data_IF_428267452377
#
_entry.id   IF_428267452377
#
_cell.length_a   1.000
_cell.length_b   1.000
_cell.length_c   1.000
_cell.angle_alpha   90.00
_cell.angle_beta   90.00
_cell.angle_gamma   90.00
#
_symmetry.space_group_name_H-M   'P 1'
#
loop_
_entity.id
_entity.type
_entity.pdbx_description
1 polymer ?
#
# COMPACT_ATOMS: atom_id res chain seq x y z
N UNK A 1 9.69 -5.62 25.94
CA UNK A 1 8.60 -5.49 24.69
C UNK A 1 7.50 -4.13 25.58
N UNK A 2 7.77 -3.00 25.00
CA UNK A 2 6.54 -2.13 25.38
C UNK A 2 5.20 -2.47 24.73
N UNK A 3 4.40 -2.79 24.70
CA UNK A 3 3.04 -3.51 24.08
C UNK A 3 2.64 -2.37 23.50
N UNK A 4 3.09 -1.17 24.47
CA UNK A 4 2.18 0.26 23.63
C UNK A 4 2.82 0.70 22.01
N UNK A 5 3.94 -0.16 21.75
CA UNK A 5 4.39 0.44 20.71
C UNK A 5 3.93 -0.31 19.29
N UNK A 6 3.47 -1.78 19.61
CA UNK A 6 2.82 -2.28 18.88
C UNK A 6 1.46 -2.30 18.42
N UNK A 7 0.67 -1.68 19.94
CA UNK A 7 -0.79 -1.54 20.10
C UNK A 7 -0.90 -0.26 18.99
N UNK A 8 0.16 0.77 19.11
CA UNK A 8 -0.43 1.84 18.18
C UNK A 8 0.37 2.19 16.58
N UNK A 9 1.24 0.93 16.17
CA UNK A 9 1.06 0.36 14.55
C UNK A 9 -0.23 -0.62 14.16
N UNK A 10 -0.87 -0.89 14.96
CA UNK A 10 -2.09 -1.90 15.12
C UNK A 10 -3.41 -0.34 14.90
N UNK A 11 -3.49 0.76 15.97
CA UNK A 11 -4.49 1.75 15.70
C UNK A 11 -4.05 2.50 14.41
N UNK A 12 -2.66 2.89 14.01
CA UNK A 12 -2.60 3.47 12.63
C UNK A 12 -3.14 2.78 11.90
N UNK A 13 -2.74 1.27 12.01
CA UNK A 13 -3.47 0.55 10.88
C UNK A 13 -5.52 0.36 10.41
N UNK A 14 -5.57 0.80 11.77
CA UNK A 14 -7.33 0.44 11.56
C UNK A 14 -7.79 1.99 11.34
N UNK A 15 -6.71 3.09 11.57
CA UNK A 15 -7.40 4.52 11.09
C UNK A 15 -7.94 4.07 9.02
N UNK A 16 -6.91 3.23 8.35
CA UNK A 16 -7.35 2.88 7.22
C UNK A 16 -9.03 2.72 6.86
N UNK A 17 -9.78 1.77 7.90
CA UNK A 17 -11.36 1.69 7.83
C UNK A 17 -12.20 3.30 7.66
N UNK A 18 -11.42 3.70 8.05
CA UNK A 18 -11.65 5.60 8.24
C UNK A 18 -11.58 6.43 6.76
N UNK A 19 -10.34 5.84 6.01
CA UNK A 19 -9.70 7.11 4.89
C UNK A 19 -10.99 6.00 3.50
N UNK A 20 -11.62 7.24 3.37
CA UNK A 20 -12.12 6.59 1.99
C UNK A 20 -11.27 6.72 0.62
N UNK A 21 -11.41 5.84 -0.01
CA UNK A 21 -10.96 5.74 -1.22
C UNK A 21 -10.87 7.12 -2.27
N UNK A 22 -10.52 7.93 -2.25
CA UNK A 22 -10.67 9.34 -2.88
C UNK A 22 -11.05 9.38 -4.45
N UNK A 23 -10.33 8.94 -5.38
CA UNK A 23 -11.35 8.72 -6.36
C UNK A 23 -12.69 8.73 -6.81
N UNK A 24 -13.03 7.30 -5.62
CA UNK A 24 -14.51 7.42 -5.70
C UNK A 24 -15.25 8.37 -5.30
N UNK A 25 -14.75 8.95 -3.86
CA UNK A 25 -15.66 10.20 -3.49
C UNK A 25 -15.12 11.56 -4.39
N UNK A 26 -14.45 11.96 -5.40
CA UNK A 26 -14.59 12.96 -6.26
C UNK A 26 -15.36 12.40 -7.48
N UNK A 27 -15.72 11.02 -7.82
CA UNK A 27 -17.18 10.48 -8.57
C UNK A 27 -18.40 10.73 -7.94
N UNK A 28 -18.74 11.52 -7.34
CA UNK A 28 -19.99 11.56 -6.38
C UNK A 28 -20.25 10.19 -5.58
N UNK A 29 -19.31 8.88 -5.41
CA UNK A 29 -19.73 7.38 -4.41
C UNK A 29 -20.10 7.80 -3.32
N UNK A 30 -21.44 7.78 -2.81
CA UNK A 30 -21.79 8.45 -1.18
C UNK A 30 -21.24 7.34 -0.35
N UNK A 31 -21.23 6.34 -0.66
CA UNK A 31 -20.41 5.11 0.17
C UNK A 31 -19.04 4.56 -0.37
N UNK A 32 -18.09 5.26 -0.91
CA UNK A 32 -16.79 5.18 -1.32
C UNK A 32 -16.65 3.81 -0.45
N UNK A 33 -15.88 2.82 -0.94
CA UNK A 33 -14.81 1.91 -0.19
C UNK A 33 -13.59 2.45 0.79
N UNK A 34 -13.73 1.95 1.79
CA UNK A 34 -12.35 2.70 2.45
C UNK A 34 -11.21 1.54 2.03
N UNK A 35 -9.67 2.31 2.55
CA UNK A 35 -8.43 1.68 2.04
C UNK A 35 -8.31 0.34 2.78
N UNK A 36 -8.83 0.35 3.80
CA UNK A 36 -9.46 -0.83 4.35
C UNK A 36 -9.73 -1.82 3.40
N UNK A 37 -10.93 -1.80 3.12
CA UNK A 37 -12.06 -2.79 2.38
C UNK A 37 -10.81 -2.70 0.87
N UNK A 38 -10.46 -1.96 0.05
CA UNK A 38 -9.69 -1.95 -0.69
C UNK A 38 -8.11 -3.26 -0.68
N UNK A 39 -7.76 -3.10 0.32
CA UNK A 39 -6.67 -3.65 0.99
C UNK A 39 -6.75 -5.14 1.38
N UNK A 40 -7.89 -5.72 1.75
CA UNK A 40 -8.74 -6.50 1.69
C UNK A 40 -8.86 -7.28 0.55
N UNK A 41 -9.29 -6.41 -0.66
CA UNK A 41 -9.69 -7.16 -2.14
C UNK A 41 -8.36 -7.37 -2.38
N UNK A 42 -7.72 -6.69 -2.37
CA UNK A 42 -6.34 -6.68 -3.19
C UNK A 42 -5.37 -8.42 -2.26
N UNK A 43 -5.71 -8.25 -1.41
CA UNK A 43 -5.29 -9.51 -0.63
C UNK A 43 -5.51 -10.95 -0.86
N UNK A 44 -7.02 -10.71 -1.29
CA UNK A 44 -8.02 -11.78 -1.51
C UNK A 44 -7.75 -12.01 -2.90
N UNK A 45 -7.83 -11.27 -4.35
CA UNK A 45 -7.58 -11.46 -5.64
C UNK A 45 -6.29 -12.07 -5.97
N UNK A 46 -5.15 -11.03 -5.20
CA UNK A 46 -3.74 -12.03 -5.42
C UNK A 46 -3.47 -13.15 -4.53
N UNK A 47 -4.41 -13.86 -3.31
CA UNK A 47 -4.33 -14.95 -3.07
C UNK A 47 -4.58 -15.81 -4.10
N UNK A 48 -6.10 -15.37 -4.58
CA UNK A 48 -6.70 -16.29 -5.75
C UNK A 48 -5.76 -16.59 -7.21
N UNK A 49 -5.30 -15.66 -7.15
CA UNK A 49 -4.69 -15.16 -8.68
C UNK A 49 -3.13 -16.29 -8.27
N UNK A 50 -2.46 -16.12 -7.65
CA UNK A 50 -1.34 -17.09 -6.98
C UNK A 50 -1.81 -18.69 -7.41
N UNK A 51 -2.84 -19.24 -7.23
CA UNK A 51 -3.36 -20.81 -7.50
C UNK A 51 -3.55 -20.45 -9.37
N UNK A 52 -3.34 -19.70 -9.84
CA UNK A 52 -3.99 -19.56 -11.26
C UNK A 52 -3.08 -19.59 -12.27
N UNK A 53 -1.71 -19.24 -12.21
CA UNK A 53 -0.20 -18.85 -12.35
C UNK A 53 0.56 -19.91 -11.80
N UNK A 54 1.50 -20.53 -13.46
CA UNK A 54 2.02 -21.83 -13.28
C UNK A 54 3.29 -21.18 -12.93
N UNK A 55 3.94 -20.30 -11.95
CA UNK A 55 5.24 -20.00 -11.78
C UNK A 55 5.03 -19.88 -10.12
N UNK A 56 5.82 -20.51 -8.98
CA UNK A 56 6.32 -20.74 -8.10
C UNK A 56 5.99 -19.57 -7.50
N UNK A 57 5.28 -19.25 -6.50
CA UNK A 57 4.92 -17.81 -6.30
C UNK A 57 5.46 -18.00 -4.23
N UNK A 58 6.05 -17.29 -3.73
CA UNK A 58 6.17 -16.59 -2.34
C UNK A 58 4.71 -16.71 -1.66
N UNK A 59 3.65 -16.84 -1.45
CA UNK A 59 2.05 -16.26 -0.85
C UNK A 59 2.79 -15.39 0.39
N UNK A 60 3.54 -16.03 1.22
CA UNK A 60 3.50 -15.27 2.47
C UNK A 60 4.19 -13.44 2.33
N UNK A 61 5.12 -13.33 1.49
CA UNK A 61 5.30 -12.19 0.87
C UNK A 61 4.80 -11.50 -0.61
N UNK A 62 4.05 -12.15 -1.15
CA UNK A 62 2.93 -11.70 -1.65
C UNK A 62 1.45 -11.15 -1.17
N UNK A 63 0.99 -12.08 0.38
CA UNK A 63 0.43 -11.14 0.88
C UNK A 63 0.52 -9.75 1.90
N UNK A 64 1.79 -10.22 1.95
CA UNK A 64 2.41 -9.12 3.01
C UNK A 64 2.40 -7.52 2.50
N UNK A 65 3.20 -7.94 0.96
CA UNK A 65 3.04 -6.58 -0.14
C UNK A 65 2.13 -6.22 -0.20
N UNK A 66 0.40 -7.12 -0.41
CA UNK A 66 -0.52 -6.47 -0.22
C UNK A 66 -1.00 -5.75 0.95
N UNK A 67 -1.15 -6.39 1.77
CA UNK A 67 -1.50 -6.22 3.19
C UNK A 67 -1.24 -4.34 3.33
N UNK A 68 0.59 -4.21 2.97
CA UNK A 68 1.08 -3.23 3.43
C UNK A 68 1.25 -2.13 2.33
N UNK A 69 1.09 -2.49 0.98
CA UNK A 69 0.85 -1.61 -0.60
C UNK A 69 0.70 0.27 0.22
N UNK A 70 -0.87 0.39 0.46
CA UNK A 70 -1.63 1.49 1.11
C UNK A 70 -0.95 1.46 2.79
N UNK A 71 -0.42 0.83 3.35
CA UNK A 71 -0.38 1.28 4.64
C UNK A 71 0.07 2.33 5.66
N UNK A 72 0.69 3.61 4.68
CA UNK A 72 1.03 4.85 4.97
C UNK A 72 0.24 5.63 4.81
N UNK A 73 -1.08 5.44 3.66
CA UNK A 73 -2.30 6.46 3.79
C UNK A 73 -2.79 6.12 5.04
N UNK A 74 -2.89 5.60 6.44
CA UNK A 74 -3.25 5.70 7.73
C UNK A 74 -2.86 7.03 8.05
N UNK A 75 -1.42 7.36 7.55
CA UNK A 75 -1.12 9.00 7.59
C UNK A 75 -1.45 10.03 7.32
N UNK A 76 -1.12 9.50 5.44
CA UNK A 76 -0.74 10.95 4.66
C UNK A 76 -2.74 11.14 3.83
N UNK A 77 -3.76 10.14 4.41
CA UNK A 77 -4.85 9.83 3.23
C UNK A 77 -4.45 9.18 2.29
N UNK A 78 -5.71 8.91 1.32
CA UNK A 78 -5.48 8.06 0.39
C UNK A 78 -5.17 9.78 -1.01
N UNK A 79 -4.24 9.99 -1.01
CA UNK A 79 -3.86 11.23 -1.89
C UNK A 79 -4.36 10.79 -3.41
N UNK A 80 -5.10 11.57 -4.03
CA UNK A 80 -5.75 11.31 -5.57
C UNK A 80 -4.81 11.94 -6.41
N UNK A 81 -4.25 10.83 -7.76
CA UNK A 81 -3.48 11.11 -9.01
C UNK A 81 -3.32 12.42 -9.05
N UNK A 82 -4.55 13.46 -9.61
CA UNK A 82 -4.90 14.82 -10.16
C UNK A 82 -3.75 15.27 -9.10
N UNK A 83 -3.92 15.40 -7.33
CA UNK A 83 -3.10 16.08 -6.48
C UNK A 83 -1.69 15.75 -6.79
N UNK A 84 -1.08 14.66 -6.88
CA UNK A 84 0.20 14.11 -6.67
C UNK A 84 0.74 15.00 -8.15
N UNK A 85 0.20 14.84 -9.35
CA UNK A 85 0.93 15.72 -10.51
C UNK A 85 1.44 16.83 -10.18
N UNK A 86 1.22 17.58 -9.10
CA UNK A 86 1.74 18.83 -8.73
C UNK A 86 2.13 18.62 -7.60
N UNK A 87 2.93 17.93 -7.14
CA UNK A 87 3.52 17.35 -6.07
C UNK A 87 5.53 17.70 -7.06
N UNK A 88 6.38 17.73 -6.39
CA UNK A 88 8.03 17.47 -6.63
C UNK A 88 7.47 15.94 -6.90
N UNK A 89 8.46 15.95 -8.31
CA UNK A 89 8.76 14.54 -8.63
C UNK A 89 8.91 13.26 -7.38
N UNK A 90 8.71 11.97 -7.30
CA UNK A 90 8.78 11.63 -6.07
C UNK A 90 8.66 11.49 -4.40
N UNK A 91 7.96 12.94 -4.49
CA UNK A 91 7.68 13.13 -3.08
C UNK A 91 6.78 12.33 -2.48
N UNK A 92 5.67 11.82 -2.97
CA UNK A 92 4.69 11.51 -2.78
C UNK A 92 5.52 10.03 -1.94
N UNK A 93 6.16 9.01 -3.08
CA UNK A 93 7.09 7.76 -2.83
C UNK A 93 7.33 8.08 -1.30
N UNK A 94 8.39 9.21 -1.39
CA UNK A 94 9.22 9.12 -0.55
C UNK A 94 8.55 9.61 1.05
N UNK A 95 7.78 10.15 0.91
CA UNK A 95 6.98 10.56 2.40
C UNK A 95 6.45 8.90 2.71
N UNK A 96 5.55 8.06 1.27
CA UNK A 96 5.36 6.70 1.94
C UNK A 96 6.34 5.68 2.62
N UNK A 97 7.46 5.91 2.09
CA UNK A 97 8.90 5.10 2.36
C UNK A 97 8.97 5.55 3.66
N UNK A 98 9.47 7.01 3.94
CA UNK A 98 9.22 7.69 5.53
C UNK A 98 8.62 7.12 6.86
N UNK A 99 6.99 7.33 5.89
CA UNK A 99 5.96 6.84 7.29
C UNK A 99 5.76 5.41 7.19
N UNK A 100 5.97 4.53 6.01
CA UNK A 100 5.99 2.92 6.19
C UNK A 100 7.24 2.58 7.18
N UNK A 101 8.69 2.85 6.84
CA UNK A 101 9.82 2.69 8.25
C UNK A 101 9.58 3.17 9.41
N UNK A 102 8.90 4.21 9.69
CA UNK A 102 8.23 4.76 10.56
C UNK A 102 7.76 3.82 11.54
N UNK A 103 6.67 3.12 11.28
CA UNK A 103 4.94 2.17 11.21
C UNK A 103 5.80 1.10 11.54
N UNK A 104 6.73 0.72 10.73
CA UNK A 104 7.38 -0.60 10.52
C UNK A 104 8.47 -0.94 11.98
N UNK A 105 9.12 0.27 12.08
CA UNK A 105 10.49 0.03 13.69
C UNK A 105 9.46 -0.50 14.70
N UNK A 106 8.51 -0.49 14.95
CA UNK A 106 7.58 -1.04 16.20
C UNK A 106 7.43 -2.25 16.13
N UNK A 107 7.97 -2.91 14.95
CA UNK A 107 7.63 -4.42 14.82
C UNK A 107 8.92 -4.89 15.12
N UNK A 108 9.12 -6.07 16.11
CA UNK A 108 10.58 -7.04 16.44
C UNK A 108 10.74 -7.80 14.70
N UNK A 109 11.72 -7.76 14.73
CA UNK A 109 12.55 -9.25 13.63
C UNK A 109 12.04 -9.50 12.15
N UNK A 110 10.66 -8.43 11.86
CA UNK A 110 10.23 -8.57 10.67
C UNK A 110 10.03 -7.32 9.35
N UNK A 111 10.59 -6.12 10.22
CA UNK A 111 10.19 -4.47 10.21
C UNK A 111 11.62 -4.68 8.76
N UNK A 112 12.38 -4.77 8.87
CA UNK A 112 13.03 -4.75 7.51
C UNK A 112 12.84 -5.67 6.50
N UNK A 113 12.50 -6.77 6.73
CA UNK A 113 11.75 -7.56 5.18
C UNK A 113 10.71 -7.01 4.99
N UNK A 114 9.67 -7.06 5.68
CA UNK A 114 8.52 -6.27 4.85
C UNK A 114 8.73 -5.03 4.40
N UNK A 115 9.57 -4.10 4.47
CA UNK A 115 10.18 -3.23 4.22
C UNK A 115 10.54 -3.15 2.95
N UNK A 116 11.51 -4.12 2.65
CA UNK A 116 12.23 -4.82 1.53
C UNK A 116 11.23 -5.17 0.65
N UNK A 117 10.07 -6.01 0.77
CA UNK A 117 8.84 -6.20 0.29
C UNK A 117 7.93 -5.37 -0.88
N UNK A 118 8.08 -4.39 0.12
CA UNK A 118 7.14 -3.31 -0.19
C UNK A 118 7.92 -2.47 -1.30
N UNK A 119 8.64 -2.28 -1.15
CA UNK A 119 9.77 -1.67 -1.72
C UNK A 119 10.27 -2.02 -2.97
N UNK A 120 10.04 -3.09 -3.21
CA UNK A 120 10.37 -4.30 -4.41
C UNK A 120 8.84 -4.22 -5.26
N UNK A 121 7.75 -4.00 -4.70
CA UNK A 121 6.29 -3.95 -4.89
C UNK A 121 6.20 -2.47 -5.79
N UNK A 122 6.02 -1.30 -4.92
CA UNK A 122 6.23 -0.24 -5.48
C UNK A 122 7.01 0.28 -6.52
N UNK A 123 8.32 -0.74 -6.66
CA UNK A 123 9.00 -0.08 -7.80
C UNK A 123 8.62 -1.11 -9.42
N UNK A 124 8.01 -2.05 -8.92
CA UNK A 124 7.68 -2.88 -9.77
C UNK A 124 5.95 -2.70 -10.97
N UNK A 125 5.33 -1.76 -9.84
CA UNK A 125 4.41 -1.31 -10.90
C UNK A 125 5.23 0.48 -11.52
N UNK A 126 6.07 0.87 -10.59
CA UNK A 126 6.47 2.10 -11.29
C UNK A 126 7.13 1.29 -12.89
N UNK A 127 8.12 -0.03 -13.38
CA UNK A 127 8.58 0.43 -13.98
C UNK A 127 7.34 -0.63 -15.00
N UNK A 128 6.53 -1.47 -14.51
CA UNK A 128 4.85 -1.64 -15.48
C UNK A 128 4.17 -0.30 -16.27
N UNK A 129 4.07 0.97 -15.35
CA UNK A 129 4.07 1.82 -15.55
C UNK A 129 4.38 2.62 -16.81
N UNK A 130 5.66 2.84 -16.20
CA UNK A 130 6.52 3.41 -17.62
C UNK A 130 6.47 2.50 -18.60
N UNK A 131 6.79 1.40 -19.03
CA UNK A 131 6.58 0.60 -20.04
C UNK A 131 5.06 0.79 -21.08
N UNK A 132 4.07 0.59 -20.20
CA UNK A 132 2.78 0.98 -20.65
C UNK A 132 2.45 2.13 -21.00
N UNK A 133 3.20 2.79 -20.68
CA UNK A 133 3.45 4.57 -21.34
C UNK A 133 3.73 4.75 -22.68
N UNK A 134 5.06 4.22 -22.58
CA UNK A 134 6.08 4.38 -24.12
C UNK A 134 5.46 3.27 -25.16
N UNK A 135 4.36 2.55 -24.90
CA UNK A 135 3.45 1.39 -25.30
C UNK A 135 2.47 2.16 -25.78
N UNK A 136 1.75 3.41 -25.30
CA UNK A 136 0.96 3.56 -26.14
C UNK A 136 0.94 5.41 -25.65
N UNK A 137 1.57 5.91 -26.17
CA UNK A 137 2.44 7.28 -26.53
C UNK A 137 3.54 7.51 -27.60
#
# INVERSE_FOLDING_TARGET
MEASVTLQLLLDAHRLKCVPRTGWVMRGVASAESVADHSFGVAFISLVLSELVDQPLDKAKLLTMALLHDLPESVISDLPTPAVTHFPPEAKQKAEEEILANLLSRLPHCAEQWYTWWQEAARALCEELLTLRKRHG
#
